data_IF_538158888835
#
_entry.id   IF_538158888835
#
_cell.length_a   1.000
_cell.length_b   1.000
_cell.length_c   1.000
_cell.angle_alpha   90.00
_cell.angle_beta   90.00
_cell.angle_gamma   90.00
#
_symmetry.space_group_name_H-M   'P 1'
#
loop_
_entity.id
_entity.type
_entity.pdbx_description
1 polymer ?
#
# COMPACT_ATOMS: atom_id res chain seq x y z
N UNK A 1 9.19 -50.56 -33.15
CA UNK A 1 8.87 -48.72 -33.16
C UNK A 1 8.39 -48.85 -31.98
N UNK A 2 7.59 -48.06 -30.93
CA UNK A 2 7.21 -48.13 -29.74
C UNK A 2 6.02 -48.93 -29.57
N UNK A 3 6.69 -50.29 -29.52
CA UNK A 3 5.22 -51.13 -28.97
C UNK A 3 5.18 -51.22 -27.31
N UNK A 4 4.43 -51.62 -27.51
CA UNK A 4 3.53 -51.39 -25.95
C UNK A 4 4.06 -52.75 -24.87
N UNK A 5 4.88 -52.33 -23.97
CA UNK A 5 5.73 -52.87 -22.92
C UNK A 5 6.08 -54.05 -23.13
N UNK A 6 6.15 -54.91 -22.16
CA UNK A 6 6.74 -56.41 -22.27
C UNK A 6 6.59 -57.33 -23.36
N UNK A 7 6.16 -56.79 -24.67
CA UNK A 7 5.72 -57.57 -25.92
C UNK A 7 7.18 -56.89 -26.40
N UNK A 8 8.02 -58.23 -27.19
CA UNK A 8 9.44 -57.80 -27.93
C UNK A 8 8.55 -57.42 -29.74
N UNK A 9 9.11 -56.38 -29.77
CA UNK A 9 9.13 -55.92 -31.66
C UNK A 9 9.81 -57.06 -32.10
N UNK A 10 8.86 -57.99 -33.32
CA UNK A 10 9.36 -58.33 -34.14
C UNK A 10 10.31 -58.17 -34.77
N UNK A 11 11.25 -59.19 -34.55
CA UNK A 11 13.13 -58.70 -34.97
C UNK A 11 13.73 -58.97 -36.45
N UNK A 12 12.04 -59.62 -37.09
CA UNK A 12 12.42 -60.07 -38.60
C UNK A 12 11.64 -58.33 -39.15
N UNK A 13 10.35 -58.30 -38.81
CA UNK A 13 9.41 -57.24 -39.83
C UNK A 13 9.58 -55.96 -39.42
N UNK A 14 9.49 -55.93 -37.98
CA UNK A 14 9.54 -54.47 -36.79
C UNK A 14 7.97 -54.60 -36.28
N UNK A 15 7.07 -55.60 -36.19
CA UNK A 15 6.13 -54.75 -35.67
C UNK A 15 5.75 -55.34 -34.51
N UNK A 16 4.40 -54.62 -34.43
CA UNK A 16 4.08 -54.59 -32.91
C UNK A 16 3.34 -55.29 -32.59
N UNK A 17 2.76 -56.62 -32.29
CA UNK A 17 2.14 -57.72 -32.31
C UNK A 17 1.18 -57.21 -30.99
N UNK A 18 1.37 -56.79 -29.94
CA UNK A 18 0.74 -55.97 -28.55
C UNK A 18 0.22 -54.64 -28.77
N UNK A 19 0.20 -54.12 -30.02
CA UNK A 19 0.15 -52.70 -30.11
C UNK A 19 0.95 -52.10 -29.98
N UNK A 20 0.82 -50.48 -29.42
CA UNK A 20 1.55 -49.51 -30.08
C UNK A 20 1.60 -48.82 -28.16
N UNK A 21 2.58 -48.01 -27.48
CA UNK A 21 2.05 -47.65 -26.53
C UNK A 21 1.93 -46.00 -26.59
N UNK A 22 1.23 -45.40 -25.30
CA UNK A 22 0.35 -44.67 -25.84
C UNK A 22 1.59 -43.16 -26.32
N UNK A 23 0.22 -42.46 -27.01
CA UNK A 23 1.09 -41.29 -27.74
C UNK A 23 1.54 -42.11 -29.34
N UNK A 24 1.19 -43.35 -29.61
CA UNK A 24 1.37 -43.74 -30.80
C UNK A 24 0.12 -43.89 -31.67
N UNK A 25 0.21 -43.90 -32.52
CA UNK A 25 -1.03 -44.14 -34.07
C UNK A 25 -0.89 -45.74 -33.74
N UNK A 26 -2.22 -45.98 -34.08
CA UNK A 26 -2.42 -47.78 -34.32
C UNK A 26 -1.93 -47.94 -35.32
N UNK A 27 -0.62 -48.14 -35.59
CA UNK A 27 -0.20 -48.73 -37.12
C UNK A 27 0.88 -50.09 -36.66
N UNK A 28 0.93 -50.86 -37.66
CA UNK A 28 2.01 -52.17 -37.03
C UNK A 28 2.97 -51.93 -36.70
N UNK A 29 3.95 -51.12 -37.38
CA UNK A 29 4.57 -50.71 -36.25
C UNK A 29 5.11 -49.80 -35.21
N UNK A 30 4.13 -48.91 -34.91
CA UNK A 30 3.75 -48.00 -34.19
C UNK A 30 5.34 -47.07 -34.32
N UNK A 31 5.63 -46.57 -35.17
CA UNK A 31 6.08 -45.73 -35.72
C UNK A 31 5.79 -43.92 -36.16
N UNK A 32 4.91 -43.62 -36.00
CA UNK A 32 3.71 -42.81 -35.90
C UNK A 32 3.37 -41.94 -34.68
N UNK A 33 3.65 -40.80 -34.62
CA UNK A 33 3.21 -40.21 -33.14
C UNK A 33 1.70 -40.05 -33.64
N UNK A 34 0.94 -39.58 -32.21
CA UNK A 34 -0.21 -39.06 -32.18
C UNK A 34 -0.23 -37.46 -33.43
N UNK A 35 -1.51 -36.97 -33.84
CA UNK A 35 -1.24 -35.89 -34.11
C UNK A 35 -1.52 -34.70 -33.09
N UNK A 36 -1.21 -33.99 -33.19
CA UNK A 36 -0.72 -32.50 -32.55
C UNK A 36 -2.68 -32.58 -32.01
N UNK A 37 -3.13 -32.35 -30.64
CA UNK A 37 -4.35 -32.19 -30.54
C UNK A 37 -5.05 -33.22 -30.13
N UNK A 38 -4.01 -34.50 -30.08
CA UNK A 38 -4.35 -35.79 -29.71
C UNK A 38 -3.75 -36.46 -29.38
N UNK A 39 -4.22 -37.37 -28.06
CA UNK A 39 -3.52 -38.39 -26.99
C UNK A 39 -4.18 -39.70 -26.54
N UNK A 40 -3.00 -40.20 -25.62
CA UNK A 40 -3.28 -41.54 -25.47
C UNK A 40 -2.92 -42.41 -26.39
N UNK A 41 -3.53 -43.98 -25.79
CA UNK A 41 -3.52 -45.32 -26.47
C UNK A 41 -4.39 -45.17 -27.95
N UNK A 42 -3.53 -45.21 -29.02
CA UNK A 42 -4.49 -45.05 -30.11
C UNK A 42 -5.00 -43.57 -30.58
N UNK A 43 -4.56 -42.89 -29.80
CA UNK A 43 -4.68 -41.27 -29.99
C UNK A 43 -6.46 -40.84 -29.69
N UNK A 44 -6.88 -41.84 -29.04
CA UNK A 44 -8.16 -41.24 -29.31
C UNK A 44 -9.04 -40.59 -28.09
N UNK A 45 -8.34 -39.52 -27.65
CA UNK A 45 -8.45 -38.67 -26.94
C UNK A 45 -8.14 -37.04 -27.77
N UNK A 46 -8.90 -35.90 -27.08
CA UNK A 46 -8.58 -35.09 -28.05
C UNK A 46 -7.65 -33.94 -26.44
N UNK A 47 -6.68 -33.32 -27.21
CA UNK A 47 -6.15 -32.11 -26.23
C UNK A 47 -7.26 -30.94 -25.75
N UNK A 48 -6.92 -30.41 -24.50
CA UNK A 48 -7.44 -29.25 -24.27
C UNK A 48 -6.89 -28.17 -24.83
N UNK A 49 -7.35 -27.11 -25.18
CA UNK A 49 -6.89 -25.58 -25.48
C UNK A 49 -6.64 -24.48 -24.79
N UNK A 50 -6.63 -25.54 -23.73
CA UNK A 50 -6.36 -24.43 -21.89
C UNK A 50 -4.36 -24.65 -21.75
N UNK A 51 -3.68 -25.15 -22.32
CA UNK A 51 -2.40 -25.40 -22.28
C UNK A 51 -2.05 -23.97 -22.47
N UNK A 52 -1.07 -23.59 -21.94
CA UNK A 52 -0.64 -22.08 -21.89
C UNK A 52 0.28 -21.75 -23.16
N UNK A 53 -0.13 -20.92 -23.91
CA UNK A 53 0.50 -20.19 -24.98
C UNK A 53 -0.41 -21.02 -26.07
N UNK A 54 -0.90 -22.51 -25.87
CA UNK A 54 -1.83 -22.74 -26.96
C UNK A 54 -0.22 -24.28 -27.00
N UNK A 55 0.94 -24.28 -26.13
CA UNK A 55 1.43 -25.33 -26.10
C UNK A 55 0.69 -26.20 -26.34
N UNK A 56 1.31 -27.52 -27.15
CA UNK A 56 1.02 -28.90 -27.99
C UNK A 56 0.93 -29.92 -26.61
N UNK A 57 -0.18 -30.55 -25.87
CA UNK A 57 -0.57 -31.61 -24.85
C UNK A 57 0.49 -32.74 -24.92
N UNK A 58 1.11 -33.12 -24.28
CA UNK A 58 1.85 -34.70 -23.91
C UNK A 58 0.95 -35.57 -25.22
N UNK A 59 1.65 -35.88 -26.26
CA UNK A 59 0.47 -36.80 -26.76
C UNK A 59 0.20 -38.36 -26.05
N UNK A 60 1.34 -38.46 -24.84
CA UNK A 60 1.24 -40.30 -24.35
C UNK A 60 -0.33 -39.92 -23.07
N UNK A 61 -0.02 -38.72 -21.83
CA UNK A 61 -1.26 -38.73 -21.13
C UNK A 61 -1.90 -37.26 -21.18
N UNK A 62 -2.16 -36.70 -22.55
CA UNK A 62 -2.85 -35.39 -22.65
C UNK A 62 -2.18 -33.73 -21.41
N UNK A 63 -0.85 -34.47 -20.64
CA UNK A 63 -0.41 -33.02 -19.69
C UNK A 63 -0.49 -31.86 -20.51
N UNK A 64 -0.54 -30.79 -19.65
CA UNK A 64 0.15 -29.74 -19.55
C UNK A 64 1.36 -29.13 -19.13
N UNK A 65 2.22 -28.83 -19.46
CA UNK A 65 3.43 -28.36 -18.92
C UNK A 65 3.05 -27.30 -17.83
N UNK A 66 2.41 -26.19 -18.53
CA UNK A 66 1.83 -25.43 -17.99
C UNK A 66 0.08 -24.52 -18.21
N UNK A 67 -1.05 -24.92 -17.51
CA UNK A 67 -2.26 -23.85 -18.04
C UNK A 67 -2.18 -22.84 -18.13
N UNK A 68 -3.61 -22.23 -19.38
CA UNK A 68 -3.47 -20.97 -19.30
C UNK A 68 -3.77 -20.54 -17.80
N UNK A 69 -4.04 -18.77 -17.50
CA UNK A 69 -4.81 -17.98 -16.62
C UNK A 69 -6.23 -18.93 -16.49
N UNK A 70 -6.49 -19.22 -15.32
CA UNK A 70 -7.76 -19.26 -15.03
C UNK A 70 -8.39 -20.88 -15.25
N UNK A 71 -7.14 -21.89 -15.60
CA UNK A 71 -7.03 -23.15 -15.90
C UNK A 71 -6.07 -23.92 -14.59
N UNK A 72 -6.61 -25.09 -14.73
CA UNK A 72 -5.57 -26.25 -13.50
C UNK A 72 -5.88 -27.37 -13.82
N UNK A 73 -4.73 -28.18 -12.88
CA UNK A 73 -4.71 -29.55 -13.32
C UNK A 73 -3.42 -30.16 -14.53
N UNK A 74 -3.64 -31.17 -14.12
CA UNK A 74 -2.49 -31.99 -15.21
C UNK A 74 -2.91 -31.66 -16.70
N UNK A 75 -3.99 -31.93 -17.16
CA UNK A 75 -5.02 -32.14 -18.12
C UNK A 75 -5.62 -30.09 -18.50
N UNK A 76 -5.31 -29.13 -17.34
CA UNK A 76 -5.70 -28.23 -17.41
C UNK A 76 -7.55 -28.00 -18.25
N UNK A 77 -7.95 -29.09 -17.44
CA UNK A 77 -9.17 -29.10 -18.17
C UNK A 77 -10.16 -28.70 -16.73
N UNK A 78 -9.79 -28.19 -15.57
CA UNK A 78 -10.55 -27.43 -14.42
C UNK A 78 -10.03 -26.16 -14.38
N UNK A 79 -11.60 -25.36 -14.10
CA UNK A 79 -11.44 -23.76 -13.94
C UNK A 79 -10.84 -23.91 -12.39
N UNK A 80 -10.11 -22.93 -11.85
CA UNK A 80 -9.62 -22.01 -10.83
C UNK A 80 -11.02 -22.31 -9.68
N UNK A 81 -10.72 -22.47 -8.49
CA UNK A 81 -11.49 -23.02 -7.69
C UNK A 81 -12.40 -21.35 -6.85
N UNK A 82 -13.55 -21.90 -6.72
CA UNK A 82 -14.00 -20.61 -6.80
C UNK A 82 -13.74 -19.42 -5.63
N UNK A 83 -13.36 -18.10 -6.11
CA UNK A 83 -12.71 -17.05 -5.43
C UNK A 83 -11.33 -16.80 -5.92
N UNK A 84 -11.11 -17.77 -7.20
CA UNK A 84 -9.18 -17.49 -7.46
C UNK A 84 -9.44 -17.43 -8.96
N UNK A 85 -8.48 -16.81 -9.19
CA UNK A 85 -8.10 -16.93 -10.35
C UNK A 85 -6.51 -16.72 -11.09
N UNK A 86 -6.49 -16.31 -12.50
CA UNK A 86 -5.24 -15.39 -13.25
C UNK A 86 -4.12 -16.79 -12.98
N UNK A 87 -3.10 -16.81 -13.69
CA UNK A 87 -1.72 -18.41 -13.72
C UNK A 87 -1.88 -19.13 -12.13
N UNK A 88 -1.82 -20.35 -12.24
CA UNK A 88 -1.59 -21.37 -11.33
C UNK A 88 -2.69 -20.93 -10.66
N UNK A 89 -3.92 -20.28 -10.73
CA UNK A 89 -4.99 -20.08 -9.71
C UNK A 89 -4.12 -19.03 -8.12
N UNK A 90 -3.20 -18.22 -8.46
CA UNK A 90 -2.82 -17.86 -7.42
C UNK A 90 -3.12 -16.72 -7.18
N UNK A 91 -4.31 -15.82 -7.52
CA UNK A 91 -4.41 -14.47 -7.33
C UNK A 91 -6.19 -15.09 -6.24
N UNK A 92 -6.21 -14.25 -5.48
CA UNK A 92 -7.71 -13.79 -4.66
C UNK A 92 -8.23 -13.08 -5.57
N UNK A 93 -9.53 -13.33 -5.73
CA UNK A 93 -10.95 -12.52 -6.21
C UNK A 93 -11.31 -11.29 -5.29
N UNK A 94 -11.50 -10.34 -5.40
CA UNK A 94 -11.82 -9.08 -4.39
C UNK A 94 -13.13 -9.55 -4.22
N UNK A 95 -14.05 -8.27 -3.57
CA UNK A 95 -15.28 -8.48 -2.75
C UNK A 95 -16.34 -8.37 -3.82
N UNK A 96 -16.15 -9.62 -4.82
CA UNK A 96 -17.72 -9.72 -5.89
C UNK A 96 -19.16 -10.08 -4.91
N UNK A 97 -20.18 -9.55 -5.43
CA UNK A 97 -21.25 -9.78 -4.84
C UNK A 97 -21.53 -11.07 -4.36
N UNK A 98 -21.08 -11.91 -5.27
CA UNK A 98 -21.05 -13.86 -4.81
C UNK A 98 -19.20 -14.36 -5.27
N UNK A 99 -19.17 -14.90 -4.56
CA UNK A 99 -17.93 -15.58 -5.17
C UNK A 99 -17.23 -15.85 -6.64
N UNK A 100 -18.37 -17.03 -6.44
CA UNK A 100 -18.47 -17.92 -7.93
C UNK A 100 -18.90 -16.53 -8.86
N UNK A 101 -19.00 -15.39 -8.91
CA UNK A 101 -19.08 -14.83 -10.15
C UNK A 101 -17.75 -13.96 -9.96
N UNK A 102 -17.20 -14.30 -9.66
CA UNK A 102 -15.53 -13.85 -9.82
C UNK A 102 -15.59 -14.94 -11.10
N UNK A 103 -14.58 -14.06 -12.03
CA UNK A 103 -13.95 -14.68 -13.50
C UNK A 103 -12.64 -15.21 -13.30
N UNK A 104 -12.88 -16.77 -13.28
CA UNK A 104 -11.66 -17.24 -12.82
C UNK A 104 -10.33 -17.25 -13.67
N UNK A 105 -10.21 -15.81 -15.12
CA UNK A 105 -9.31 -15.86 -15.83
C UNK A 105 -8.60 -14.26 -15.68
N UNK A 106 -9.08 -13.47 -15.00
CA UNK A 106 -9.01 -12.23 -15.27
C UNK A 106 -9.62 -11.43 -13.74
N UNK A 107 -9.74 -12.02 -12.88
CA UNK A 107 -11.11 -11.70 -11.34
C UNK A 107 -12.01 -10.99 -11.33
N UNK A 108 -12.18 -10.49 -12.76
CA UNK A 108 -13.56 -9.31 -12.41
C UNK A 108 -14.83 -9.91 -12.38
N UNK A 109 -15.65 -8.97 -11.75
CA UNK A 109 -16.75 -9.88 -10.94
C UNK A 109 -18.14 -9.24 -11.62
N UNK A 110 -18.18 -10.18 -12.51
CA UNK A 110 -19.63 -10.08 -13.51
C UNK A 110 -21.20 -9.26 -12.33
N UNK A 111 -21.32 -10.12 -11.24
CA UNK A 111 -22.15 -9.26 -10.47
C UNK A 111 -22.46 -7.94 -9.76
N UNK A 112 -21.15 -7.47 -10.07
CA UNK A 112 -20.46 -6.13 -9.26
C UNK A 112 -20.20 -6.42 -7.90
N UNK A 113 -19.46 -5.40 -7.45
CA UNK A 113 -19.43 -5.55 -6.27
C UNK A 113 -20.09 -5.38 -4.70
N UNK A 114 -19.16 -5.78 -3.59
CA UNK A 114 -20.36 -5.90 -2.22
C UNK A 114 -19.98 -3.92 -1.70
N UNK A 115 -20.96 -3.82 -0.66
CA UNK A 115 -21.22 -2.31 -0.50
C UNK A 115 -19.58 -2.11 0.07
N UNK A 116 -19.46 -0.67 0.13
CA UNK A 116 -17.74 -0.44 0.12
C UNK A 116 -16.59 -0.46 -0.98
N UNK A 117 -17.06 -1.24 -1.96
CA UNK A 117 -15.86 -1.98 -2.85
C UNK A 117 -16.08 -1.41 -4.35
N UNK A 118 -15.00 -0.95 -4.85
CA UNK A 118 -15.51 -0.41 -6.16
C UNK A 118 -14.45 -1.23 -7.73
N UNK A 119 -14.28 -1.02 -8.42
CA UNK A 119 -13.62 -1.38 -9.95
C UNK A 119 -14.09 -2.67 -10.27
N UNK A 120 -13.81 -3.00 -11.81
CA UNK A 120 -14.21 -4.31 -11.99
C UNK A 120 -13.66 -5.52 -11.49
N UNK A 121 -12.82 -5.83 -10.51
CA UNK A 121 -12.14 -6.83 -9.65
C UNK A 121 -12.82 -6.43 -8.50
N UNK A 122 -13.48 -5.44 -7.49
CA UNK A 122 -13.64 -5.17 -6.43
C UNK A 122 -12.86 -5.41 -5.39
N UNK A 123 -11.42 -5.07 -5.75
CA UNK A 123 -10.42 -4.60 -5.13
C UNK A 123 -10.17 -3.20 -4.57
N UNK A 124 -10.86 -2.24 -4.66
CA UNK A 124 -10.79 -1.04 -4.53
C UNK A 124 -12.03 -0.50 -3.51
N UNK A 125 -11.18 -0.55 -2.26
CA UNK A 125 -12.55 -0.23 -0.62
C UNK A 125 -12.84 1.61 -1.32
N UNK A 126 -14.46 1.60 -1.03
CA UNK A 126 -14.61 3.19 -0.94
C UNK A 126 -14.62 3.89 -0.07
N UNK A 127 -14.41 2.95 1.21
CA UNK A 127 -14.79 3.06 2.25
C UNK A 127 -13.53 3.92 3.00
N UNK A 128 -12.55 4.32 2.08
CA UNK A 128 -10.91 4.77 2.82
C UNK A 128 -11.14 6.00 2.06
N UNK A 129 -11.79 6.98 2.27
CA UNK A 129 -11.52 8.50 2.03
C UNK A 129 -13.05 9.59 3.01
N UNK A 130 -13.46 9.14 3.74
CA UNK A 130 -13.93 10.47 4.33
C UNK A 130 -12.18 10.94 5.03
N UNK A 131 -12.05 11.61 4.08
CA UNK A 131 -11.28 12.95 4.73
C UNK A 131 -12.37 13.73 5.18
N UNK A 132 -13.10 13.67 6.53
CA UNK A 132 -13.71 14.50 6.99
C UNK A 132 -13.11 15.74 6.38
N UNK A 133 -13.56 16.70 5.90
CA UNK A 133 -13.04 17.78 6.25
C UNK A 133 -13.01 18.43 7.32
N UNK A 134 -13.90 18.31 8.21
CA UNK A 134 -13.70 18.64 9.86
C UNK A 134 -12.88 18.55 10.46
N UNK A 135 -11.87 17.60 9.74
CA UNK A 135 -10.52 17.23 10.74
C UNK A 135 -9.34 17.95 10.97
N UNK A 136 -9.15 18.97 9.66
CA UNK A 136 -8.13 20.09 9.93
C UNK A 136 -8.67 21.40 10.73
N UNK A 137 -10.06 21.98 10.37
CA UNK A 137 -10.32 22.83 10.93
C UNK A 137 -10.52 22.39 13.17
N UNK A 138 -10.87 21.60 13.40
CA UNK A 138 -10.56 21.05 14.85
C UNK A 138 -9.11 21.62 15.20
N UNK A 139 -8.27 20.81 14.93
CA UNK A 139 -6.59 21.14 14.79
C UNK A 139 -6.31 22.44 14.70
N UNK A 140 -6.67 23.14 14.00
CA UNK A 140 -5.83 24.60 13.71
C UNK A 140 -6.84 25.12 14.92
N UNK A 141 -8.22 25.47 15.19
CA UNK A 141 -8.57 25.95 16.46
C UNK A 141 -8.32 25.36 17.88
N UNK A 142 -7.71 24.21 17.78
CA UNK A 142 -7.10 24.18 19.38
C UNK A 142 -5.88 24.64 18.93
N UNK A 143 -5.40 24.84 18.37
CA UNK A 143 -4.01 25.46 18.33
C UNK A 143 -4.13 27.30 18.48
N UNK A 144 -5.12 27.54 17.99
CA UNK A 144 -5.43 29.28 17.90
C UNK A 144 -5.89 29.26 19.34
N UNK A 145 -6.35 28.79 19.86
CA UNK A 145 -6.81 29.06 21.70
C UNK A 145 -5.57 28.49 22.39
N UNK A 146 -4.94 27.61 22.26
CA UNK A 146 -3.60 27.43 23.33
C UNK A 146 -2.94 28.76 22.62
N UNK A 147 -2.52 29.33 21.64
CA UNK A 147 -1.98 30.88 21.48
C UNK A 147 -2.27 31.81 22.23
N UNK A 148 -3.61 31.83 22.62
CA UNK A 148 -4.71 32.93 22.89
C UNK A 148 -4.13 32.80 24.28
N UNK A 149 -4.56 32.23 25.06
CA UNK A 149 -4.17 31.95 26.19
C UNK A 149 -3.02 31.97 26.84
N UNK A 150 -1.90 31.71 25.69
CA UNK A 150 -0.37 32.29 26.27
C UNK A 150 -0.18 33.34 26.02
N UNK A 151 -0.86 33.98 25.01
CA UNK A 151 -0.43 35.59 24.89
C UNK A 151 -1.64 36.27 26.14
N UNK A 152 -2.54 35.95 26.67
CA UNK A 152 -3.60 36.57 27.87
C UNK A 152 -2.15 36.51 28.47
N UNK A 153 -1.85 35.33 29.36
CA UNK A 153 -0.54 34.41 30.67
C UNK A 153 0.38 35.77 30.52
N UNK A 154 0.95 35.99 29.01
CA UNK A 154 2.22 37.26 29.31
C UNK A 154 1.79 38.28 29.11
N UNK A 155 0.60 38.78 28.76
CA UNK A 155 0.53 39.97 29.21
C UNK A 155 0.21 40.22 30.42
N UNK A 156 -1.41 39.79 31.24
CA UNK A 156 -1.33 39.60 32.64
C UNK A 156 0.31 39.67 33.58
N UNK A 157 1.05 38.56 33.03
CA UNK A 157 2.24 38.74 33.75
C UNK A 157 3.23 40.10 33.94
N UNK A 158 3.09 40.33 32.42
CA UNK A 158 3.61 41.72 31.92
C UNK A 158 3.18 42.98 32.81
N UNK A 159 2.00 43.09 32.84
CA UNK A 159 1.01 43.79 33.51
C UNK A 159 1.28 44.09 34.76
N UNK A 160 1.04 43.09 35.78
CA UNK A 160 1.61 42.88 36.86
C UNK A 160 2.94 43.26 37.69
N UNK A 161 4.30 43.28 36.22
CA UNK A 161 5.24 43.41 36.50
C UNK A 161 5.67 45.11 36.61
N UNK A 162 4.53 45.64 35.65
CA UNK A 162 4.70 46.72 35.16
C UNK A 162 3.88 47.84 36.17
N UNK A 163 2.86 47.05 37.09
CA UNK A 163 2.49 47.59 37.90
C UNK A 163 2.95 47.64 39.06
N UNK A 164 4.05 46.48 39.65
CA UNK A 164 4.96 46.39 40.74
C UNK A 164 5.76 47.30 39.97
N UNK A 165 6.69 47.83 39.25
CA UNK A 165 7.74 48.35 39.08
C UNK A 165 7.24 49.42 39.27
N UNK A 166 6.08 50.66 38.75
CA UNK A 166 5.17 51.49 39.25
C UNK A 166 5.13 51.97 40.42
N UNK A 167 4.92 50.77 41.19
CA UNK A 167 5.06 50.44 42.65
C UNK A 167 6.39 51.11 43.38
N UNK A 168 6.93 50.39 42.60
CA UNK A 168 8.56 50.91 43.22
C UNK A 168 8.79 52.03 42.78
N UNK A 169 8.52 52.47 41.87
CA UNK A 169 9.17 53.80 41.28
C UNK A 169 8.06 55.38 42.07
N UNK A 170 7.01 54.98 42.62
CA UNK A 170 6.42 55.59 43.55
C UNK A 170 6.30 55.88 45.11
N UNK A 171 7.32 54.39 44.90
CA UNK A 171 7.72 54.75 46.58
C UNK A 171 9.28 55.25 46.42
N UNK A 172 9.55 55.28 45.34
CA UNK A 172 11.02 56.01 45.28
C UNK A 172 11.14 57.41 45.34
N UNK A 173 9.80 57.77 44.60
CA UNK A 173 9.22 59.03 44.49
C UNK A 173 9.20 59.96 46.09
N UNK A 174 8.43 59.35 47.24
CA UNK A 174 8.51 59.47 48.60
C UNK A 174 9.75 59.25 49.38
N UNK A 175 10.72 59.13 49.16
CA UNK A 175 11.95 59.65 49.87
C UNK A 175 13.09 60.65 49.45
N UNK A 176 12.28 61.45 48.51
CA UNK A 176 13.27 62.86 48.06
C UNK A 176 12.34 64.11 48.66
N UNK A 177 11.53 64.08 49.29
CA UNK A 177 11.21 65.14 49.99
C UNK A 177 10.72 65.20 51.31
N UNK A 178 11.95 65.10 51.78
CA UNK A 178 12.39 65.65 53.63
C UNK A 178 13.65 66.39 53.72
N UNK A 179 14.10 67.35 53.19
CA UNK A 179 15.06 68.30 53.98
C UNK A 179 14.67 69.58 53.65
N UNK A 180 13.92 70.06 54.44
CA UNK A 180 13.59 71.44 54.78
C UNK A 180 13.11 72.01 56.04
N UNK A 181 13.68 71.76 57.22
CA UNK A 181 13.99 72.66 57.69
C UNK A 181 15.13 72.45 58.85
N UNK A 182 16.04 73.66 58.84
CA UNK A 182 16.97 74.35 59.64
C UNK A 182 18.02 75.18 59.43
N UNK A 183 17.28 76.48 59.21
CA UNK A 183 18.28 77.58 59.67
C UNK A 183 18.46 78.09 60.97
N UNK A 184 19.52 78.66 61.31
CA UNK A 184 19.40 80.19 61.01
C UNK A 184 21.13 80.45 61.21
N UNK A 185 21.76 81.55 60.88
CA UNK A 185 22.24 82.73 61.34
C UNK A 185 23.81 82.80 61.85
N UNK A 186 24.53 83.38 60.16
CA UNK A 186 25.41 84.62 60.52
C UNK A 186 26.01 85.52 59.64
N UNK A 187 26.40 86.59 59.58
CA UNK A 187 26.55 87.74 59.06
C UNK A 187 28.21 87.78 58.63
N UNK A 188 29.02 88.84 58.27
CA UNK A 188 29.65 88.71 56.72
C UNK A 188 31.01 89.49 57.04
N UNK A 189 32.01 88.82 56.20
CA UNK A 189 33.01 89.88 55.96
C UNK A 189 33.85 89.61 54.80
N UNK A 190 33.59 90.81 53.65
CA UNK A 190 34.61 91.47 52.79
C UNK A 190 36.16 90.84 52.05
N UNK A 191 36.06 91.26 51.11
CA UNK A 191 37.62 91.22 50.30
C UNK A 191 38.34 90.05 49.64
N UNK A 192 39.37 90.16 49.08
CA UNK A 192 39.32 91.18 47.49
C UNK A 192 40.63 90.48 46.86
N UNK A 193 40.68 91.12 45.51
CA UNK A 193 41.53 90.79 44.60
C UNK A 193 42.96 89.95 44.48
N UNK A 194 43.41 88.97 43.78
CA UNK A 194 44.36 89.32 42.67
C UNK A 194 44.44 87.65 41.93
N UNK A 195 44.78 87.77 40.56
CA UNK A 195 45.46 88.04 39.11
C UNK A 195 46.95 87.24 39.90
N UNK A 196 47.57 86.95 38.08
CA UNK A 196 48.59 86.63 37.65
C UNK A 196 48.89 85.07 37.10
N UNK A 197 49.08 84.49 36.44
CA UNK A 197 49.74 84.90 35.19
C UNK A 197 50.75 83.91 34.81
N UNK A 198 51.27 83.19 33.78
CA UNK A 198 52.51 83.15 33.51
C UNK A 198 52.53 80.92 33.36
N UNK A 199 53.09 80.45 32.77
CA UNK A 199 53.76 80.94 31.36
C UNK A 199 53.69 79.33 30.43
#
# INVERSE_FOLDING_TARGET
GHCLDDITCNNINGTCPGGCMAGWQNTDKCDKQCRNGTFGVRCTHTCTENCLNNEICNKSDGGCRNCAPGWEGHLCDKTCGIGQYGLKCQHKCGHCFKAEQCFHTNGSCSGGCMEGYRGEMCSESSVGSTQDPTTPFIAVIGILVVIIVVLITIIAVGVVILRNARKTNKANSKLNEIDMYDSPTAKPENNVYDVISTS
#
